data_IF_190540123975
#
_entry.id   IF_190540123975
#
_cell.length_a   1.000
_cell.length_b   1.000
_cell.length_c   1.000
_cell.angle_alpha   90.00
_cell.angle_beta   90.00
_cell.angle_gamma   90.00
#
_symmetry.space_group_name_H-M   'P 1'
#
loop_
_entity.id
_entity.type
_entity.pdbx_description
1 polymer ?
#
# COMPACT_ATOMS: atom_id res chain seq x y z
N UNK A 1 16.70 12.95 1.18
CA UNK A 1 16.30 12.24 1.46
C UNK A 1 14.75 11.60 1.79
N UNK A 2 14.60 10.95 0.56
CA UNK A 2 12.83 11.11 0.47
C UNK A 2 12.09 9.83 1.54
N UNK A 3 10.89 9.76 1.91
CA UNK A 3 10.35 8.53 2.43
C UNK A 3 9.54 7.78 0.77
N UNK A 4 9.70 6.19 1.09
CA UNK A 4 9.83 5.08 0.19
C UNK A 4 8.12 4.72 0.94
N UNK A 5 7.30 4.89 -0.03
CA UNK A 5 5.94 3.58 0.66
C UNK A 5 6.25 2.77 -0.54
N UNK A 6 6.13 1.48 -0.37
CA UNK A 6 6.03 0.33 -1.25
C UNK A 6 4.34 -0.23 -1.55
N UNK A 7 3.76 -0.67 -2.66
CA UNK A 7 3.10 -1.71 -2.86
C UNK A 7 2.51 -2.79 -3.05
N UNK A 8 2.39 -3.78 -1.82
CA UNK A 8 2.64 -5.16 -1.66
C UNK A 8 4.03 -5.44 -2.40
N UNK A 9 4.11 -6.47 -3.26
CA UNK A 9 4.97 -7.16 -4.33
C UNK A 9 6.29 -6.25 -4.67
N UNK A 10 5.89 -4.62 -5.17
CA UNK A 10 7.01 -3.66 -5.29
C UNK A 10 8.02 -3.74 -3.94
N UNK A 11 7.40 -3.85 -2.79
CA UNK A 11 8.33 -3.96 -1.83
C UNK A 11 9.33 -4.94 -1.43
N UNK A 12 9.86 -6.24 -2.10
CA UNK A 12 10.53 -7.35 -2.01
C UNK A 12 11.06 -6.91 -3.94
N UNK A 13 11.00 -6.15 -4.32
CA UNK A 13 12.00 -5.70 -5.89
C UNK A 13 12.24 -4.73 -4.99
N UNK A 14 12.28 -4.02 -4.69
CA UNK A 14 13.05 -2.94 -3.55
C UNK A 14 13.92 -3.22 -3.08
N UNK A 15 13.95 -3.79 -1.83
CA UNK A 15 14.61 -4.75 -0.63
C UNK A 15 15.30 -5.61 -1.59
N UNK A 16 15.32 -6.08 -2.73
CA UNK A 16 16.56 -6.46 -3.77
C UNK A 16 17.73 -5.88 -4.19
N UNK A 17 17.10 -4.46 -4.13
CA UNK A 17 18.11 -3.45 -5.28
C UNK A 17 18.42 -2.97 -3.57
N UNK A 18 18.50 -3.34 -2.40
CA UNK A 18 19.34 -2.67 -1.78
C UNK A 18 18.26 -1.48 -0.79
N UNK A 19 16.73 -1.27 -1.62
CA UNK A 19 16.34 -0.20 -1.31
C UNK A 19 15.26 -0.77 -0.11
N UNK A 20 15.10 -0.22 1.12
CA UNK A 20 14.47 -0.78 2.26
C UNK A 20 12.88 0.19 2.70
N UNK A 21 11.57 -0.37 1.93
CA UNK A 21 10.90 0.87 2.13
C UNK A 21 10.47 1.05 3.65
N UNK A 22 9.79 2.70 3.55
CA UNK A 22 9.66 3.25 5.03
C UNK A 22 8.47 2.29 5.37
N UNK A 23 7.42 2.27 4.37
CA UNK A 23 6.11 1.45 4.85
C UNK A 23 5.72 0.37 3.55
N UNK A 24 5.09 -0.23 4.17
CA UNK A 24 4.25 -1.36 2.62
C UNK A 24 2.64 -1.41 2.76
N UNK A 25 2.12 -1.00 2.37
CA UNK A 25 0.90 -0.79 2.06
C UNK A 25 0.49 -2.19 1.43
N UNK A 26 -0.70 -3.09 1.46
CA UNK A 26 -0.54 -4.32 1.52
C UNK A 26 -2.03 -5.09 2.27
N UNK A 27 -2.67 -5.45 0.86
CA UNK A 27 -4.16 -6.28 1.70
C UNK A 27 -3.82 -7.76 2.41
N UNK A 28 -2.36 -8.24 2.16
CA UNK A 28 -1.60 -9.77 2.46
C UNK A 28 -1.92 -10.56 1.38
N UNK A 29 -2.63 -10.82 0.48
CA UNK A 29 -2.54 -11.74 -0.49
C UNK A 29 -1.22 -11.83 -0.90
N UNK A 30 -0.29 -11.17 -1.34
CA UNK A 30 0.83 -11.10 -1.78
C UNK A 30 1.97 -11.21 -0.25
N UNK A 31 1.78 -11.24 1.12
CA UNK A 31 2.65 -11.15 1.70
C UNK A 31 3.53 -12.09 2.20
N UNK A 32 4.80 -12.35 2.32
CA UNK A 32 6.09 -13.32 2.38
C UNK A 32 6.51 -13.00 3.68
N UNK A 33 7.32 -14.25 4.13
CA UNK A 33 8.54 -14.05 5.46
C UNK A 33 9.35 -13.35 5.20
N UNK A 34 9.69 -12.36 4.02
CA UNK A 34 10.17 -11.38 4.03
C UNK A 34 9.93 -9.65 4.56
N UNK A 35 8.47 -9.91 4.62
CA UNK A 35 7.73 -8.49 5.12
C UNK A 35 7.93 -8.49 6.55
N UNK A 36 7.78 -10.08 7.27
CA UNK A 36 8.38 -9.59 8.56
C UNK A 36 9.90 -9.15 8.95
N UNK A 37 10.94 -9.79 8.33
CA UNK A 37 11.72 -9.32 8.75
C UNK A 37 12.22 -7.99 8.14
N UNK A 38 11.58 -7.31 7.00
CA UNK A 38 11.56 -5.96 6.64
C UNK A 38 10.89 -4.83 7.71
N UNK A 39 10.02 -5.86 8.39
CA UNK A 39 8.83 -5.06 9.70
C UNK A 39 9.74 -5.41 11.07
N UNK A 40 10.51 -6.15 10.96
CA UNK A 40 11.75 -6.02 12.70
C UNK A 40 12.68 -5.30 11.86
N UNK A 41 13.61 -4.66 11.19
CA UNK A 41 14.37 -4.06 10.32
C UNK A 41 13.42 -2.39 9.90
N UNK A 42 12.35 -1.98 10.67
CA UNK A 42 11.48 -1.02 10.93
C UNK A 42 10.56 -0.11 10.07
N UNK A 43 10.38 -1.28 9.14
CA UNK A 43 9.15 -0.68 7.99
C UNK A 43 8.30 -1.21 8.60
N UNK A 44 7.01 -0.17 8.82
CA UNK A 44 5.88 -0.13 8.30
C UNK A 44 4.82 -1.18 8.14
N UNK A 45 3.72 -1.58 8.27
CA UNK A 45 3.41 -2.62 7.60
C UNK A 45 1.69 -2.01 7.76
N UNK A 46 1.37 -1.30 6.54
CA UNK A 46 0.14 -0.56 6.50
C UNK A 46 -1.06 -1.72 5.89
N UNK A 47 -1.73 -2.12 6.59
CA UNK A 47 -2.47 -3.11 6.12
C UNK A 47 -3.82 -2.61 5.61
N UNK A 48 -4.62 -3.57 4.55
CA UNK A 48 -6.01 -2.57 4.46
C UNK A 48 -6.70 -4.24 4.51
N UNK A 49 -7.32 -4.42 5.32
CA UNK A 49 -8.27 -5.81 5.60
C UNK A 49 -9.62 -5.81 4.73
N UNK A 50 -10.22 -6.55 3.92
CA UNK A 50 -11.38 -7.06 3.39
C UNK A 50 -11.88 -8.10 3.97
N UNK A 51 -13.51 -8.42 3.69
CA UNK A 51 -14.12 -9.35 4.10
C UNK A 51 -14.12 -10.87 3.88
N UNK A 52 -13.02 -10.87 3.12
CA UNK A 52 -12.85 -12.50 2.67
C UNK A 52 -10.98 -12.64 3.24
N UNK A 53 -10.39 -11.72 3.87
CA UNK A 53 -8.84 -11.63 3.81
C UNK A 53 -8.72 -12.16 5.49
N UNK A 54 -9.96 -12.51 6.08
CA UNK A 54 -9.65 -13.12 7.96
C UNK A 54 -8.61 -14.21 7.94
N UNK A 55 -8.48 -15.48 6.94
CA UNK A 55 -7.84 -16.13 7.48
C UNK A 55 -5.97 -15.28 6.99
N UNK A 56 -5.89 -14.70 6.36
CA UNK A 56 -4.71 -14.22 6.11
C UNK A 56 -4.66 -13.00 7.10
N UNK A 57 -5.28 -12.27 7.27
CA UNK A 57 -5.28 -11.46 8.97
C UNK A 57 -4.71 -12.40 10.12
N UNK A 58 -5.26 -13.43 10.09
CA UNK A 58 -5.65 -14.39 11.37
C UNK A 58 -3.98 -14.76 10.95
N UNK A 59 -3.13 -15.07 9.95
CA UNK A 59 -1.99 -15.68 10.07
C UNK A 59 -0.90 -14.88 10.02
N UNK A 60 -1.27 -13.55 9.45
CA UNK A 60 0.05 -12.54 9.10
C UNK A 60 0.33 -11.43 10.49
N UNK A 61 -0.90 -10.94 10.75
CA UNK A 61 -0.57 -10.13 11.35
C UNK A 61 -0.20 -10.20 12.77
N UNK A 62 -0.30 -11.37 13.35
CA UNK A 62 0.57 -11.58 14.43
C UNK A 62 2.07 -12.35 14.34
N UNK A 63 2.14 -11.91 13.55
CA UNK A 63 3.66 -12.43 12.82
C UNK A 63 4.85 -11.25 12.99
N UNK A 64 4.09 -9.99 12.47
CA UNK A 64 4.97 -8.20 12.44
C UNK A 64 5.27 -8.37 13.61
N UNK A 65 6.34 -8.59 14.08
CA UNK A 65 7.46 -8.15 15.33
C UNK A 65 7.33 -6.59 16.00
N UNK A 66 7.51 -5.59 14.32
CA UNK A 66 7.00 -3.90 14.63
C UNK A 66 5.88 -3.47 14.08
N UNK A 67 5.76 -2.39 13.75
CA UNK A 67 4.68 -1.10 13.65
C UNK A 67 3.64 -2.06 12.74
N UNK A 68 2.45 -2.12 13.29
CA UNK A 68 1.27 -2.06 11.94
C UNK A 68 0.36 -1.26 12.04
N UNK A 69 -0.31 -0.65 11.42
CA UNK A 69 -1.05 0.17 11.16
C UNK A 69 -2.21 -0.38 10.52
N UNK A 70 -3.70 -0.36 11.08
CA UNK A 70 -4.87 -0.36 10.21
C UNK A 70 -5.66 0.07 9.28
N UNK A 71 -5.79 0.10 8.14
CA UNK A 71 -6.64 1.09 7.20
C UNK A 71 -7.81 0.50 7.08
N UNK A 72 -8.41 1.02 6.20
CA UNK A 72 -10.02 0.56 5.78
C UNK A 72 -10.51 2.09 4.82
N UNK A 73 -11.82 1.36 3.96
CA UNK A 73 -12.01 2.39 3.01
C UNK A 73 -13.49 2.55 3.71
N UNK A 74 -14.00 2.06 4.65
CA UNK A 74 -15.34 2.55 5.40
C UNK A 74 -15.22 3.77 6.56
N UNK A 75 -16.08 3.89 7.06
CA UNK A 75 -15.81 4.63 8.17
C UNK A 75 -14.40 4.08 9.42
N UNK A 76 -13.98 5.34 9.49
CA UNK A 76 -12.78 4.49 10.81
C UNK A 76 -13.32 3.89 12.17
N UNK A 77 -12.40 3.24 12.09
CA UNK A 77 -12.71 2.54 13.53
C UNK A 77 -11.57 3.15 14.49
N UNK A 78 -11.59 3.01 15.91
CA UNK A 78 -10.36 3.22 16.59
C UNK A 78 -9.18 2.61 16.29
N UNK A 79 -8.17 3.29 16.38
CA UNK A 79 -6.46 2.80 15.79
C UNK A 79 -6.92 2.07 13.80
N UNK A 80 -7.65 2.69 13.59
CA UNK A 80 -7.91 2.17 12.14
C UNK A 80 -8.21 3.45 11.12
N UNK A 81 -7.54 3.64 10.10
CA UNK A 81 -7.39 4.90 9.86
C UNK A 81 -7.76 4.81 7.70
N UNK A 82 -8.71 6.11 7.81
CA UNK A 82 -9.27 5.87 6.37
C UNK A 82 -8.38 6.92 5.95
N UNK A 83 -7.31 7.03 4.67
CA UNK A 83 -6.44 8.40 4.09
C UNK A 83 -7.33 8.28 3.00
N UNK A 84 -7.91 7.13 2.09
CA UNK A 84 -8.60 7.29 0.83
C UNK A 84 -8.03 6.05 0.20
N UNK A 85 -8.13 6.19 -1.31
CA UNK A 85 -7.54 5.38 -2.17
C UNK A 85 -8.00 4.04 -2.30
N UNK A 86 -8.21 3.24 -3.40
CA UNK A 86 -8.84 1.99 -3.94
C UNK A 86 -7.70 0.89 -3.98
N UNK A 87 -6.64 1.39 -4.53
CA UNK A 87 -5.77 -0.02 -4.47
C UNK A 87 -4.80 -0.03 -3.31
N UNK A 88 -3.57 -0.77 -3.37
CA UNK A 88 -2.42 -0.55 -2.30
C UNK A 88 -1.76 0.43 -3.07
N UNK A 89 -1.46 0.61 -4.46
CA UNK A 89 -0.55 1.92 -4.94
C UNK A 89 -1.18 3.30 -4.63
N UNK A 90 -2.86 3.75 -5.01
CA UNK A 90 -3.11 4.42 -4.94
C UNK A 90 -3.07 5.31 -3.30
N UNK A 91 -3.75 3.62 -2.54
CA UNK A 91 -3.98 4.08 -0.72
C UNK A 91 -2.22 4.73 -0.83
N UNK A 92 -1.22 4.76 -1.11
CA UNK A 92 0.17 5.00 -0.45
C UNK A 92 -0.02 6.51 -0.58
N UNK A 93 -0.09 6.78 -2.13
CA UNK A 93 -0.20 8.08 -2.23
C UNK A 93 -0.96 8.98 -1.73
N UNK A 94 -2.30 8.47 -1.44
CA UNK A 94 -3.47 9.41 -0.60
C UNK A 94 -2.62 9.29 0.94
N UNK A 95 -1.76 8.38 1.66
CA UNK A 95 -1.71 7.91 3.02
C UNK A 95 -0.11 9.62 2.97
N UNK A 96 0.30 9.33 1.84
CA UNK A 96 1.57 10.32 2.01
C UNK A 96 1.33 11.72 1.29
N UNK A 97 0.05 11.96 0.80
CA UNK A 97 -0.85 13.33 0.96
C UNK A 97 -1.21 13.69 2.16
N UNK A 98 -1.78 13.09 2.92
CA UNK A 98 -2.47 13.07 4.03
C UNK A 98 -1.57 13.39 5.18
N UNK A 99 -0.19 12.83 4.94
CA UNK A 99 0.66 12.92 5.79
C UNK A 99 1.66 14.46 5.45
N UNK A 100 0.75 15.41 4.22
CA UNK A 100 1.45 16.52 3.73
C UNK A 100 2.42 16.12 3.32
N UNK A 101 2.95 15.50 2.40
CA UNK A 101 4.08 15.36 1.65
C UNK A 101 4.40 16.23 0.66
N UNK A 102 5.23 16.96 0.53
CA UNK A 102 5.23 18.37 -0.41
C UNK A 102 5.57 17.98 -2.38
N UNK A 103 5.77 16.70 -2.05
CA UNK A 103 5.73 16.14 -3.51
C UNK A 103 5.71 14.58 -3.49
N UNK A 104 4.92 13.84 -4.28
CA UNK A 104 4.84 12.71 -4.28
C UNK A 104 5.53 12.17 -5.68
N UNK A 105 6.45 10.88 -5.83
CA UNK A 105 6.84 10.71 -7.01
C UNK A 105 6.32 9.07 -7.51
N UNK A 106 5.99 9.27 -8.25
CA UNK A 106 5.24 7.44 -8.43
C UNK A 106 6.07 6.56 -9.98
N UNK A 107 6.38 5.56 -8.94
CA UNK A 107 7.65 4.62 -9.71
C UNK A 107 7.21 3.31 -10.12
N UNK A 108 7.04 2.72 -10.78
CA UNK A 108 6.18 1.14 -10.81
C UNK A 108 4.79 1.25 -11.18
N UNK A 109 4.01 2.44 -10.94
CA UNK A 109 2.61 2.12 -11.33
C UNK A 109 2.27 2.60 -12.51
N UNK A 110 2.02 1.97 -13.25
CA UNK A 110 1.28 2.49 -14.66
C UNK A 110 -0.09 2.18 -15.11
N UNK A 111 -0.41 3.79 -15.00
CA UNK A 111 -1.96 3.33 -15.53
C UNK A 111 -2.97 3.51 -16.32
N UNK A 112 -1.59 3.20 -17.28
CA UNK A 112 -2.05 3.21 -18.84
C UNK A 112 -1.96 1.27 -19.26
N UNK A 113 -1.51 0.95 -18.35
CA UNK A 113 -0.83 -0.72 -19.13
C UNK A 113 -1.93 -1.20 -19.44
N UNK A 114 -2.34 -1.40 -20.64
CA UNK A 114 -2.87 -2.16 -21.31
C UNK A 114 -2.78 -3.85 -21.53
N UNK A 115 -1.90 -4.44 -21.15
CA UNK A 115 -1.51 -5.73 -21.03
C UNK A 115 -1.69 -6.73 -19.80
N UNK A 116 -3.21 -5.48 -18.62
CA UNK A 116 -3.08 -6.67 -17.78
C UNK A 116 -5.00 -6.80 -17.90
N UNK A 117 -5.10 -7.84 -17.22
CA UNK A 117 -6.79 -8.64 -17.33
C UNK A 117 -7.52 -7.57 -17.11
N UNK A 118 -8.77 -7.47 -17.64
CA UNK A 118 -9.93 -6.54 -17.80
C UNK A 118 -10.47 -6.31 -15.95
N UNK A 119 -10.30 -6.87 -15.37
CA UNK A 119 -10.63 -6.83 -13.96
C UNK A 119 -9.24 -5.68 -13.24
N UNK A 120 -7.88 -5.95 -13.38
CA UNK A 120 -7.07 -4.82 -13.15
C UNK A 120 -7.38 -3.65 -14.04
N UNK A 121 -7.35 -3.85 -15.04
CA UNK A 121 -7.41 -2.24 -15.64
C UNK A 121 -8.87 -1.20 -15.28
N UNK A 122 -9.99 -2.27 -15.17
CA UNK A 122 -10.76 -1.66 -13.79
C UNK A 122 -10.28 -0.78 -12.92
N UNK A 123 -9.56 -1.29 -12.20
CA UNK A 123 -9.05 -0.97 -10.62
C UNK A 123 -7.86 0.26 -11.18
N UNK A 124 -7.24 0.36 -12.48
CA UNK A 124 -6.20 1.33 -12.99
C UNK A 124 -7.07 2.59 -13.41
N UNK A 125 -8.41 2.32 -13.94
CA UNK A 125 -9.06 3.54 -14.40
C UNK A 125 -9.61 3.92 -13.26
N UNK A 126 -9.96 3.82 -11.57
CA UNK A 126 -10.53 4.04 -10.76
C UNK A 126 -9.53 5.04 -9.93
N UNK A 127 -8.21 4.06 -9.93
CA UNK A 127 -7.22 5.04 -9.08
C UNK A 127 -6.86 5.83 -9.93
N UNK A 128 -7.06 6.55 -11.26
CA UNK A 128 -6.18 7.45 -12.05
C UNK A 128 -7.54 8.44 -11.50
N UNK A 129 -8.65 8.58 -11.68
CA UNK A 129 -9.66 9.59 -11.10
C UNK A 129 -9.67 9.16 -9.51
N UNK A 130 -9.22 8.82 -8.34
CA UNK A 130 -9.10 8.64 -7.44
C UNK A 130 -8.06 10.12 -7.44
N UNK A 131 -6.53 9.68 -7.58
CA UNK A 131 -5.30 10.57 -7.92
C UNK A 131 -5.58 11.89 -8.51
N UNK A 132 -6.70 12.02 -9.46
CA UNK A 132 -6.89 13.32 -9.60
C UNK A 132 -7.51 14.21 -8.77
N UNK A 133 -7.99 13.82 -7.86
CA UNK A 133 -8.85 14.37 -6.72
C UNK A 133 -7.93 15.18 -5.65
N UNK A 134 -6.84 14.55 -5.57
CA UNK A 134 -5.57 15.48 -5.05
C UNK A 134 -4.69 15.71 -5.64
N UNK A 135 -5.00 16.36 -6.75
CA UNK A 135 -4.07 16.80 -7.59
C UNK A 135 -2.95 16.14 -8.49
N UNK A 136 -3.23 15.13 -8.44
CA UNK A 136 -2.22 13.85 -9.11
C UNK A 136 -2.77 13.57 -10.47
N UNK A 137 -2.35 14.36 -11.53
CA UNK A 137 -2.44 14.32 -12.95
C UNK A 137 -1.66 13.08 -13.53
N UNK A 138 -1.93 12.14 -13.20
CA UNK A 138 -1.49 10.72 -13.99
C UNK A 138 -2.30 10.14 -15.30
#
# INVERSE_FOLDING_TARGET
KGIVFAADAAAEVLDDHGIRPDAIFTDLDGATDRFIDMNREGTIIVIHAHGDNMPLLNHWVKRFPGKVVGTTQAAPLPRVYNFGGFTEGDRAVFAADDMGASAITLAGFDLDDTNVDPMKRGKLHWARKLLALIGHTV
#
